data_IF_717385492033
#
_entry.id   IF_717385492033
#
_cell.length_a   1.000
_cell.length_b   1.000
_cell.length_c   1.000
_cell.angle_alpha   90.00
_cell.angle_beta   90.00
_cell.angle_gamma   90.00
#
_symmetry.space_group_name_H-M   'P 1'
#
loop_
_entity.id
_entity.type
_entity.pdbx_description
1 polymer ?
#
# COMPACT_ATOMS: atom_id res chain seq x y z
N UNK A 1 -24.21 27.82 6.89
CA UNK A 1 -22.48 27.90 6.47
C UNK A 1 -22.74 26.30 6.36
N UNK A 2 -22.63 25.78 5.18
CA UNK A 2 -22.70 24.34 4.77
C UNK A 2 -20.99 23.92 5.39
N UNK A 3 -21.32 23.37 6.02
CA UNK A 3 -19.62 22.57 6.94
C UNK A 3 -19.74 21.04 5.58
N UNK A 4 -18.78 21.58 4.50
CA UNK A 4 -18.63 20.85 3.69
C UNK A 4 -17.58 19.45 4.13
N UNK A 5 -17.83 17.82 4.13
CA UNK A 5 -17.24 17.29 5.14
C UNK A 5 -15.20 17.01 4.38
N UNK A 6 -14.53 17.37 5.33
CA UNK A 6 -13.35 17.74 4.28
C UNK A 6 -12.89 16.45 3.91
N UNK A 7 -12.54 16.52 2.87
CA UNK A 7 -12.29 15.39 2.27
C UNK A 7 -10.70 14.25 3.00
N UNK A 8 -11.17 13.81 3.94
CA UNK A 8 -9.74 12.88 4.35
C UNK A 8 -8.84 12.13 3.68
N UNK A 9 -8.05 13.70 3.28
CA UNK A 9 -7.01 12.51 1.82
C UNK A 9 -6.49 11.06 3.44
N UNK A 10 -6.78 9.74 2.86
CA UNK A 10 -5.92 8.73 3.33
C UNK A 10 -4.74 9.64 3.20
N UNK A 11 -3.92 9.53 4.44
CA UNK A 11 -2.39 9.87 5.16
C UNK A 11 -1.48 8.79 3.95
N UNK A 12 -0.58 9.11 3.34
CA UNK A 12 0.38 8.68 2.40
C UNK A 12 0.94 7.57 3.71
N UNK A 13 1.09 6.35 3.18
CA UNK A 13 1.62 5.01 3.53
C UNK A 13 3.29 5.72 4.34
N UNK A 14 3.85 5.49 5.64
CA UNK A 14 5.29 5.60 6.58
C UNK A 14 6.09 4.07 6.11
N UNK A 15 7.12 4.72 6.88
CA UNK A 15 8.27 3.29 7.14
C UNK A 15 7.43 2.73 8.45
N UNK A 16 7.94 1.50 8.27
CA UNK A 16 6.76 0.52 9.37
C UNK A 16 5.22 0.49 9.20
N UNK A 17 4.43 1.53 8.78
CA UNK A 17 3.12 1.32 8.76
C UNK A 17 2.41 0.11 8.05
N UNK A 18 1.33 -0.78 8.65
CA UNK A 18 0.77 -1.88 7.66
C UNK A 18 -0.41 -1.09 6.39
N UNK A 19 0.08 -1.52 5.37
CA UNK A 19 -0.99 -1.03 4.59
C UNK A 19 -1.35 -2.32 3.42
N UNK A 20 -2.74 -2.03 2.72
CA UNK A 20 -3.51 -2.62 2.17
C UNK A 20 -3.24 -2.14 0.76
N UNK A 21 -3.22 -3.61 -0.23
CA UNK A 21 -3.68 -3.49 -1.45
C UNK A 21 -5.12 -3.08 -1.76
N UNK A 22 -4.80 -1.86 -2.82
CA UNK A 22 -6.63 -1.52 -3.56
C UNK A 22 -6.73 -2.28 -4.80
N UNK A 23 -5.94 -2.69 -5.41
CA UNK A 23 -5.78 -4.33 -7.10
C UNK A 23 -5.13 -5.12 -6.28
N UNK A 24 -4.93 -6.31 -7.43
CA UNK A 24 -4.37 -7.05 -7.69
C UNK A 24 -2.78 -6.84 -8.01
N UNK A 25 -1.91 -7.21 -7.63
CA UNK A 25 -0.74 -7.18 -7.98
C UNK A 25 0.29 -8.21 -8.93
N UNK A 26 1.13 -8.45 -9.67
CA UNK A 26 2.19 -9.33 -10.27
C UNK A 26 3.50 -9.06 -9.87
N UNK A 27 4.12 -9.99 -8.70
CA UNK A 27 5.44 -9.84 -9.07
C UNK A 27 6.49 -10.39 -10.34
N UNK A 28 7.35 -9.81 -10.28
CA UNK A 28 7.84 -9.84 -11.41
C UNK A 28 7.92 -11.75 -11.70
N UNK A 29 8.24 -12.54 -10.45
CA UNK A 29 8.02 -14.05 -11.08
C UNK A 29 7.21 -14.36 -11.49
N UNK A 30 5.85 -13.67 -11.65
CA UNK A 30 4.37 -14.22 -11.51
C UNK A 30 3.74 -14.54 -10.84
N UNK A 31 3.96 -14.29 -9.60
CA UNK A 31 3.39 -14.35 -8.48
C UNK A 31 2.02 -13.32 -7.95
N UNK A 32 0.94 -13.44 -7.69
CA UNK A 32 -0.11 -12.26 -7.83
C UNK A 32 -0.58 -12.80 -6.47
N UNK A 33 -0.39 -11.26 -6.30
CA UNK A 33 -0.86 -10.58 -4.70
C UNK A 33 -1.94 -9.95 -4.76
N UNK A 34 -3.09 -10.46 -4.42
CA UNK A 34 -4.44 -9.91 -4.81
C UNK A 34 -4.59 -8.57 -4.09
N UNK A 35 -5.73 -8.22 -4.09
CA UNK A 35 -6.61 -6.51 -3.59
C UNK A 35 -6.93 -6.77 -2.40
N UNK A 36 -6.80 -6.30 -1.29
CA UNK A 36 -6.98 -6.23 -0.40
C UNK A 36 -5.87 -6.96 0.76
N UNK A 37 -4.42 -7.63 0.20
CA UNK A 37 -3.73 -8.69 1.02
C UNK A 37 -2.80 -7.30 1.85
N UNK A 38 -2.91 -7.29 3.29
CA UNK A 38 -1.95 -6.45 3.76
C UNK A 38 -0.71 -6.99 4.11
N UNK A 39 0.18 -5.82 4.20
CA UNK A 39 1.63 -6.10 4.03
C UNK A 39 2.19 -5.17 4.97
N UNK A 40 3.87 -5.04 5.53
CA UNK A 40 4.15 -3.75 5.89
C UNK A 40 5.02 -2.77 5.19
N UNK A 41 5.46 -2.06 5.18
CA UNK A 41 5.93 -1.07 4.69
C UNK A 41 7.78 -0.74 5.08
N UNK A 42 8.50 -1.82 3.99
CA UNK A 42 9.94 -1.62 4.51
C UNK A 42 10.55 -0.50 3.74
N UNK A 43 10.26 0.01 2.70
CA UNK A 43 11.29 1.13 2.41
C UNK A 43 9.92 2.50 1.54
N UNK A 44 10.28 3.72 1.48
CA UNK A 44 9.61 4.60 0.82
C UNK A 44 10.56 5.15 -0.15
N UNK A 45 10.32 5.28 -1.63
CA UNK A 45 11.06 5.77 -2.52
C UNK A 45 10.61 6.74 -3.46
N UNK A 46 11.13 7.82 -3.90
CA UNK A 46 10.82 8.85 -4.94
C UNK A 46 9.64 9.22 -4.47
N UNK A 47 10.24 10.07 -3.35
CA UNK A 47 9.38 11.47 -2.40
C UNK A 47 7.71 11.01 -1.77
N UNK A 48 7.42 9.70 -1.24
CA UNK A 48 6.97 8.36 -1.53
C UNK A 48 5.65 8.75 -2.27
N UNK A 49 6.17 8.67 -3.87
CA UNK A 49 5.46 8.65 -4.56
C UNK A 49 5.43 6.68 -4.62
N UNK A 50 6.02 5.93 -3.88
CA UNK A 50 6.10 4.54 -4.25
C UNK A 50 6.86 4.06 -2.92
N UNK A 51 6.38 2.56 -2.13
CA UNK A 51 6.83 1.89 -1.13
C UNK A 51 7.24 0.25 -1.77
N UNK A 52 7.90 0.20 -1.14
CA UNK A 52 8.35 -1.16 -1.02
C UNK A 52 7.67 -1.93 0.06
N UNK A 53 6.73 -3.23 0.07
CA UNK A 53 5.82 -3.95 0.85
C UNK A 53 6.34 -5.22 0.81
N UNK A 54 6.23 -5.85 2.03
CA UNK A 54 6.32 -7.27 2.41
C UNK A 54 5.05 -7.48 3.16
N UNK A 55 4.41 -8.54 2.04
CA UNK A 55 3.47 -9.31 2.40
C UNK A 55 3.57 -10.58 2.87
N UNK A 56 2.94 -11.22 3.48
CA UNK A 56 3.38 -12.13 4.40
C UNK A 56 1.97 -13.46 4.41
N UNK A 57 0.72 -12.42 3.93
CA UNK A 57 -0.78 -13.60 3.81
C UNK A 57 -1.47 -12.60 2.76
N UNK A 58 -2.20 -12.93 1.92
CA UNK A 58 -2.57 -14.23 2.00
C UNK A 58 -1.32 -15.12 1.05
N UNK A 59 -0.23 -14.59 0.49
CA UNK A 59 0.72 -14.46 -0.25
C UNK A 59 2.02 -14.25 -0.06
N UNK A 60 3.25 -14.44 0.57
CA UNK A 60 4.19 -14.37 0.51
C UNK A 60 5.19 -13.29 -0.49
N UNK A 61 5.22 -12.09 -0.44
CA UNK A 61 5.67 -11.48 -1.28
C UNK A 61 6.63 -9.98 -1.52
N UNK A 62 7.58 -9.77 -1.96
CA UNK A 62 7.61 -8.73 -1.20
C UNK A 62 7.54 -7.48 -2.77
N UNK A 63 6.87 -6.31 -2.61
CA UNK A 63 6.58 -5.51 -3.92
C UNK A 63 7.22 -3.83 -3.94
N UNK A 64 7.61 -3.35 -5.09
CA UNK A 64 7.67 -2.09 -5.12
C UNK A 64 6.20 -1.62 -5.88
N UNK A 65 5.25 -0.84 -4.63
CA UNK A 65 4.15 -0.46 -5.13
C UNK A 65 3.41 0.66 -5.13
N UNK A 66 2.95 1.26 -5.91
CA UNK A 66 3.17 3.18 -5.92
C UNK A 66 2.06 3.53 -4.83
N UNK A 67 2.37 4.49 -3.96
CA UNK A 67 1.21 5.04 -2.88
C UNK A 67 -0.11 5.04 -3.18
N UNK A 68 -0.36 5.61 -4.21
CA UNK A 68 -2.03 5.39 -4.59
C UNK A 68 -2.54 4.27 -4.86
N UNK A 69 -2.14 3.00 -5.00
CA UNK A 69 -2.16 1.51 -4.57
C UNK A 69 -2.19 1.07 -3.56
N UNK A 70 -2.35 2.11 -2.39
CA UNK A 70 -2.22 1.73 -1.09
C UNK A 70 -2.97 2.37 -0.11
N UNK A 71 -3.67 1.46 0.98
CA UNK A 71 -4.34 2.30 1.98
C UNK A 71 -3.93 1.77 3.26
N UNK A 72 -3.24 3.22 4.01
CA UNK A 72 -2.63 2.85 5.53
C UNK A 72 -3.43 2.67 6.61
N UNK A 73 -2.90 1.52 7.01
CA UNK A 73 -3.15 0.58 7.94
C UNK A 73 -3.37 1.53 9.28
N UNK A 74 -3.55 2.45 10.21
CA UNK A 74 -3.28 2.72 11.05
C UNK A 74 -4.28 1.93 12.45
#
# INVERSE_FOLDING_TARGET
>A
MTNAPGILTEAAPSFLDRARLRADRQARDGTRVPAGAAGTVVAILGDGRACIVEFTHPVQAVLTVRAEDLTALR
#
